data_IF_891369805659
#
_entry.id   IF_891369805659
#
_cell.length_a   1.000
_cell.length_b   1.000
_cell.length_c   1.000
_cell.angle_alpha   90.00
_cell.angle_beta   90.00
_cell.angle_gamma   90.00
#
_symmetry.space_group_name_H-M   'P 1'
#
loop_
_entity.id
_entity.type
_entity.pdbx_description
1 polymer ?
#
# COMPACT_ATOMS: atom_id res chain seq x y z
N UNK A 1 10.57 -16.93 -1.35
CA UNK A 1 10.67 -15.80 -2.49
C UNK A 1 9.89 -14.86 -2.36
N UNK A 2 9.87 -13.89 -1.61
CA UNK A 2 8.92 -13.00 -1.46
C UNK A 2 7.84 -12.17 -2.39
N UNK A 3 8.72 -12.24 -3.75
CA UNK A 3 8.16 -11.26 -4.58
C UNK A 3 7.05 -12.11 -5.55
N UNK A 4 7.24 -13.81 -5.51
CA UNK A 4 6.20 -14.44 -6.16
C UNK A 4 4.94 -14.14 -5.21
N UNK A 5 5.11 -14.25 -3.74
CA UNK A 5 3.19 -13.91 -3.31
C UNK A 5 3.14 -12.37 -3.40
N UNK A 6 3.71 -11.82 -4.00
CA UNK A 6 2.57 -10.44 -4.49
C UNK A 6 2.63 -9.86 -5.68
N UNK A 7 2.97 -11.29 -6.50
CA UNK A 7 2.63 -10.95 -8.24
C UNK A 7 1.06 -10.80 -8.62
N UNK A 8 -0.08 -11.69 -7.72
CA UNK A 8 -1.25 -11.12 -7.47
C UNK A 8 -1.84 -10.02 -7.17
N UNK A 9 -1.01 -8.95 -6.34
CA UNK A 9 -0.85 -7.13 -5.69
C UNK A 9 -0.12 -6.61 -6.36
N UNK A 10 0.35 -6.52 -8.29
CA UNK A 10 1.28 -5.93 -8.72
C UNK A 10 0.33 -5.08 -9.36
N UNK A 11 -1.10 -5.34 -10.12
CA UNK A 11 -1.86 -4.07 -10.20
C UNK A 11 -2.52 -3.38 -9.57
N UNK A 12 -2.70 -3.52 -8.04
CA UNK A 12 -2.71 -2.55 -7.01
C UNK A 12 -1.28 -1.81 -6.64
N UNK A 13 -0.42 -2.49 -6.67
CA UNK A 13 0.85 -1.72 -6.41
C UNK A 13 1.08 -1.10 -7.77
N UNK A 14 1.15 -0.95 -8.65
CA UNK A 14 0.96 -0.38 -10.26
C UNK A 14 -0.03 1.02 -9.81
N UNK A 15 -1.17 0.87 -9.07
CA UNK A 15 -2.00 1.97 -9.05
C UNK A 15 -1.24 2.99 -8.01
N UNK A 16 -1.52 1.98 -7.06
CA UNK A 16 -0.13 2.99 -5.36
C UNK A 16 0.72 3.72 -6.27
N UNK A 17 1.67 3.23 -7.04
CA UNK A 17 2.91 3.88 -7.86
C UNK A 17 2.48 4.94 -8.74
N UNK A 18 1.32 4.98 -9.59
CA UNK A 18 0.87 6.25 -10.19
C UNK A 18 0.72 7.40 -9.23
N UNK A 19 -0.05 7.11 -8.22
CA UNK A 19 -0.22 7.77 -6.86
C UNK A 19 0.95 8.61 -6.02
N UNK A 20 1.82 7.92 -5.92
CA UNK A 20 2.94 8.02 -5.59
C UNK A 20 4.10 8.54 -6.36
N UNK A 21 4.09 8.45 -7.92
CA UNK A 21 4.82 9.29 -8.65
C UNK A 21 3.99 10.68 -8.51
N UNK A 22 2.76 11.14 -8.64
CA UNK A 22 2.07 12.42 -8.49
C UNK A 22 2.62 13.29 -6.94
N UNK A 23 2.73 12.69 -5.95
CA UNK A 23 3.16 13.14 -4.86
C UNK A 23 4.51 13.54 -5.25
N UNK A 24 5.57 12.88 -5.90
CA UNK A 24 6.67 13.28 -6.09
C UNK A 24 7.20 14.28 -6.64
N UNK A 25 5.91 14.10 -8.35
CA UNK A 25 6.46 15.13 -9.28
C UNK A 25 5.89 16.84 -8.70
N UNK A 26 5.47 16.84 -7.49
CA UNK A 26 5.29 18.06 -7.15
C UNK A 26 6.23 19.12 -6.48
N UNK A 27 7.32 17.98 -6.42
CA UNK A 27 8.91 18.48 -5.66
C UNK A 27 9.98 18.67 -7.04
N UNK A 28 9.48 18.19 -8.15
CA UNK A 28 10.42 18.90 -9.40
C UNK A 28 9.81 19.05 -10.27
N UNK A 29 10.69 20.03 -11.10
CA UNK A 29 10.12 20.86 -12.60
C UNK A 29 11.24 20.24 -13.76
N UNK A 30 12.39 19.28 -13.18
CA UNK A 30 13.35 18.82 -13.98
C UNK A 30 12.74 17.88 -14.96
N UNK A 31 12.88 17.61 -16.33
CA UNK A 31 12.57 16.79 -17.10
C UNK A 31 12.64 15.38 -17.14
N UNK A 32 14.43 15.28 -16.90
CA UNK A 32 14.47 13.87 -16.29
C UNK A 32 14.42 13.67 -15.38
N UNK A 33 14.18 13.84 -14.08
CA UNK A 33 13.69 13.52 -12.97
C UNK A 33 11.98 13.26 -13.32
N UNK A 34 11.26 13.71 -14.14
CA UNK A 34 9.85 13.37 -14.37
C UNK A 34 9.74 12.21 -15.25
N UNK A 35 10.68 12.11 -16.15
CA UNK A 35 10.85 10.86 -16.89
C UNK A 35 11.56 9.99 -16.42
N UNK A 36 12.45 9.87 -14.73
CA UNK A 36 12.31 8.85 -14.33
C UNK A 36 10.96 8.57 -13.40
N UNK A 37 9.92 9.31 -13.35
CA UNK A 37 8.75 9.19 -12.59
C UNK A 37 7.55 8.70 -13.55
N UNK A 38 7.30 8.74 -14.45
CA UNK A 38 6.46 8.62 -15.29
C UNK A 38 6.65 8.12 -16.58
N UNK A 39 5.62 7.56 -17.35
CA UNK A 39 5.65 7.59 -18.76
C UNK A 39 4.90 7.85 -19.32
N UNK A 40 4.09 8.29 -20.55
CA UNK A 40 3.42 8.52 -21.23
C UNK A 40 2.19 7.67 -21.47
N UNK A 41 1.00 8.21 -21.53
CA UNK A 41 -0.19 7.28 -21.51
C UNK A 41 -0.09 6.33 -22.61
N UNK A 42 0.29 6.98 -23.75
CA UNK A 42 0.13 5.85 -24.76
C UNK A 42 0.92 5.02 -25.54
N UNK A 43 1.36 4.34 -25.15
CA UNK A 43 2.43 3.64 -25.26
C UNK A 43 2.41 1.91 -24.23
N UNK A 44 1.74 1.78 -23.68
CA UNK A 44 1.66 0.06 -22.89
C UNK A 44 0.52 -0.38 -22.48
N UNK A 45 0.57 -1.52 -23.13
CA UNK A 45 -0.70 -2.69 -23.51
C UNK A 45 -0.04 -4.07 -22.40
N UNK A 46 0.40 -3.13 -21.30
CA UNK A 46 1.19 -4.42 -20.05
C UNK A 46 -0.25 -4.49 -19.45
N UNK A 47 -0.62 -5.87 -19.39
CA UNK A 47 -1.75 -6.28 -18.05
C UNK A 47 -1.09 -5.64 -16.87
N UNK A 48 0.04 -5.19 -16.48
CA UNK A 48 0.52 -4.23 -14.92
C UNK A 48 -0.44 -3.33 -15.03
N UNK A 49 -0.83 -2.67 -15.86
CA UNK A 49 -1.22 -1.11 -15.69
C UNK A 49 -3.37 -1.46 -15.71
N UNK A 50 -3.92 -2.58 -15.64
CA UNK A 50 -5.12 -2.94 -16.09
C UNK A 50 -5.95 -1.86 -14.59
N UNK A 51 -5.42 -2.35 -13.55
CA UNK A 51 -6.39 -1.77 -12.57
C UNK A 51 -5.98 0.18 -12.94
N UNK A 52 -5.11 0.46 -13.34
CA UNK A 52 -4.94 2.21 -13.88
C UNK A 52 -5.83 2.33 -14.67
N UNK A 53 -5.79 1.57 -16.07
CA UNK A 53 -6.91 1.59 -16.96
C UNK A 53 -8.24 1.54 -17.14
N UNK A 54 -8.58 1.10 -15.70
CA UNK A 54 -10.72 0.94 -15.04
C UNK A 54 -10.26 1.69 -13.97
N UNK A 55 -9.52 2.35 -13.60
CA UNK A 55 -9.49 3.22 -12.38
C UNK A 55 -9.40 4.66 -12.65
N UNK A 56 -8.98 5.12 -13.86
CA UNK A 56 -8.73 6.20 -14.41
C UNK A 56 -9.98 7.10 -14.65
N UNK A 57 -9.53 8.18 -14.46
CA UNK A 57 -11.09 9.23 -15.06
C UNK A 57 -10.53 10.76 -15.28
N UNK A 58 -8.94 10.38 -16.35
CA UNK A 58 -8.25 11.31 -16.54
C UNK A 58 -7.11 12.16 -15.60
N UNK A 59 -7.18 11.18 -14.32
CA UNK A 59 -5.69 12.18 -13.76
C UNK A 59 -4.63 10.85 -12.79
N UNK A 60 -5.10 9.94 -13.46
CA UNK A 60 -3.75 9.08 -13.03
C UNK A 60 -2.45 8.89 -13.78
N UNK A 61 -1.52 8.51 -13.41
CA UNK A 61 -0.42 8.69 -14.18
C UNK A 61 0.21 7.01 -14.25
N UNK A 62 0.83 6.88 -15.13
CA UNK A 62 1.43 5.53 -15.81
C UNK A 62 3.10 5.84 -14.82
N UNK A 63 3.46 5.18 -13.93
CA UNK A 63 4.52 5.16 -12.86
C UNK A 63 5.23 4.44 -13.85
N UNK A 64 6.84 4.72 -14.01
CA UNK A 64 7.90 3.82 -14.34
C UNK A 64 8.10 2.90 -13.46
N UNK A 65 8.77 2.39 -14.19
CA UNK A 65 9.48 0.57 -13.26
C UNK A 65 10.41 1.22 -11.82
N UNK A 66 10.79 2.23 -11.76
CA UNK A 66 11.75 2.91 -10.68
C UNK A 66 10.71 3.11 -9.54
N UNK A 67 9.59 3.31 -9.92
CA UNK A 67 8.42 3.80 -8.98
C UNK A 67 7.53 2.65 -8.51
N UNK A 68 7.57 1.44 -9.42
CA UNK A 68 7.21 0.31 -9.16
C UNK A 68 7.62 -0.19 -7.79
N UNK A 69 8.99 -0.23 -8.42
CA UNK A 69 10.04 -1.24 -7.45
C UNK A 69 10.22 -0.43 -6.38
N UNK A 70 9.95 0.65 -6.22
CA UNK A 70 10.32 1.69 -4.97
C UNK A 70 8.86 1.36 -3.89
N UNK A 71 7.86 1.29 -4.76
CA UNK A 71 6.57 0.83 -4.31
C UNK A 71 6.40 -0.26 -3.60
N UNK A 72 6.80 -1.74 -4.66
CA UNK A 72 6.77 -2.81 -4.05
C UNK A 72 7.90 -3.38 -2.94
N UNK A 73 8.72 -2.86 -2.88
CA UNK A 73 9.55 -2.73 -1.93
C UNK A 73 8.53 -2.10 -0.39
N UNK A 74 8.42 -1.05 -0.60
CA UNK A 74 7.52 -0.26 0.58
C UNK A 74 6.38 -1.18 0.97
N UNK A 75 5.48 -2.18 0.13
CA UNK A 75 4.63 -2.60 0.21
C UNK A 75 5.02 -3.59 0.62
N UNK A 76 6.18 -4.91 -0.03
CA UNK A 76 6.69 -5.79 1.14
C UNK A 76 7.38 -5.86 2.19
N UNK A 77 8.12 -4.89 2.82
CA UNK A 77 8.57 -4.18 3.96
C UNK A 77 7.40 -4.22 4.79
N UNK A 78 6.29 -3.05 4.54
CA UNK A 78 5.13 -2.72 5.53
C UNK A 78 4.44 -4.08 5.32
N UNK A 79 4.09 -5.61 4.75
CA UNK A 79 3.64 -6.70 5.24
C UNK A 79 4.09 -7.49 5.71
N UNK A 80 5.41 -7.20 5.86
CA UNK A 80 6.21 -7.63 6.55
C UNK A 80 6.41 -7.18 8.08
N UNK A 81 6.02 -5.98 8.69
CA UNK A 81 6.08 -5.66 9.77
C UNK A 81 4.39 -5.25 10.90
N UNK A 82 3.79 -5.54 9.80
CA UNK A 82 2.28 -6.05 10.22
C UNK A 82 1.93 -7.32 10.13
N UNK A 83 3.10 -8.47 9.88
CA UNK A 83 2.34 -9.47 9.82
C UNK A 83 2.38 -10.05 11.47
N UNK A 84 1.92 -11.01 11.39
CA UNK A 84 1.88 -11.95 12.93
C UNK A 84 3.13 -12.06 13.91
N UNK A 85 4.17 -11.80 13.18
CA UNK A 85 5.53 -11.89 13.85
C UNK A 85 5.95 -11.10 14.20
N UNK A 86 5.61 -9.94 13.76
CA UNK A 86 6.11 -8.33 14.10
C UNK A 86 5.51 -7.51 14.75
N UNK A 87 3.80 -7.79 14.30
CA UNK A 87 2.67 -7.12 14.26
C UNK A 87 2.31 -6.11 15.63
N UNK A 88 2.21 -6.83 16.87
CA UNK A 88 2.16 -6.59 18.06
C UNK A 88 3.03 -5.57 18.93
N UNK A 89 4.83 -5.94 18.44
CA UNK A 89 5.81 -5.32 18.71
C UNK A 89 5.28 -3.71 17.96
N UNK A 90 5.30 -3.92 16.51
CA UNK A 90 5.44 -2.92 15.36
C UNK A 90 4.37 -1.85 15.82
N UNK A 91 3.21 -2.30 16.37
CA UNK A 91 1.90 -1.58 16.73
C UNK A 91 1.88 -0.32 18.09
N UNK A 92 2.69 -1.08 18.46
CA UNK A 92 3.56 -0.85 20.00
C UNK A 92 4.31 0.54 19.81
N UNK A 93 5.15 0.58 18.78
CA UNK A 93 5.88 1.42 18.42
C UNK A 93 5.50 2.94 18.22
N UNK A 94 5.98 4.09 18.51
CA UNK A 94 5.79 5.22 18.09
C UNK A 94 6.83 5.24 16.73
N UNK A 95 5.51 6.22 15.69
CA UNK A 95 5.75 6.96 14.54
C UNK A 95 6.35 5.38 13.93
N UNK A 96 5.55 4.63 13.41
CA UNK A 96 5.67 3.16 12.44
C UNK A 96 6.05 4.01 11.35
N UNK A 97 5.64 4.99 10.49
CA UNK A 97 5.98 5.39 9.42
C UNK A 97 7.54 5.77 9.50
N UNK A 98 8.28 6.67 10.25
CA UNK A 98 9.32 6.35 10.37
C UNK A 98 10.01 5.16 9.91
N UNK A 99 9.45 4.27 11.50
CA UNK A 99 10.52 2.69 11.45
C UNK A 99 10.21 2.05 10.25
N UNK A 100 9.09 2.06 9.60
CA UNK A 100 9.06 1.52 7.89
C UNK A 100 10.33 1.76 7.07
N UNK A 101 9.80 3.13 6.68
CA UNK A 101 11.35 3.99 6.57
C UNK A 101 12.49 3.67 6.46
N UNK A 102 12.81 3.89 7.34
CA UNK A 102 14.21 3.40 7.69
C UNK A 102 14.49 1.71 7.60
N UNK A 103 13.61 0.96 8.00
CA UNK A 103 13.64 -0.56 6.94
C UNK A 103 14.18 -0.33 5.55
N UNK A 104 12.73 -0.14 5.43
CA UNK A 104 12.84 0.65 3.52
C UNK A 104 14.29 0.58 2.68
N UNK A 105 14.82 2.14 3.93
CA UNK A 105 16.64 2.47 3.12
C UNK A 105 17.67 1.32 3.39
N UNK A 106 17.54 0.80 4.47
CA UNK A 106 18.48 0.21 5.16
C UNK A 106 18.48 -1.18 3.76
N UNK A 107 17.39 -1.45 3.47
CA UNK A 107 17.16 -2.99 2.72
C UNK A 107 17.70 -2.16 1.44
N UNK A 108 17.28 -0.96 0.77
CA UNK A 108 18.08 -0.48 -0.15
C UNK A 108 19.89 -0.59 -0.37
N UNK A 109 20.44 0.32 0.52
CA UNK A 109 21.77 0.51 0.89
C UNK A 109 22.04 -0.90 0.71
N UNK A 110 21.78 -1.64 1.49
CA UNK A 110 22.39 -3.36 1.85
C UNK A 110 22.51 -4.12 0.89
N UNK A 111 21.38 -4.26 0.08
CA UNK A 111 21.29 -4.65 -1.32
C UNK A 111 21.81 -3.99 -2.58
N UNK A 112 22.61 -2.42 -2.41
CA UNK A 112 22.95 -1.92 -3.59
C UNK A 112 22.07 -1.68 -4.55
N UNK A 113 20.53 -1.92 -4.73
CA UNK A 113 19.37 -1.71 -5.50
C UNK A 113 19.53 -0.39 -5.81
N UNK A 114 19.90 0.50 -5.24
CA UNK A 114 19.79 2.04 -6.13
C UNK A 114 21.30 2.63 -5.73
N UNK A 115 21.73 3.17 -7.56
CA UNK A 115 22.08 3.60 -8.03
C UNK A 115 21.59 4.87 -7.50
N UNK A 116 21.58 5.56 -6.48
CA UNK A 116 21.42 7.59 -5.81
C UNK A 116 21.92 7.85 -6.06
N UNK A 117 23.29 7.37 -6.43
CA UNK A 117 24.71 8.68 -6.57
C UNK A 117 24.50 9.22 -8.27
N UNK A 118 23.67 8.42 -8.80
CA UNK A 118 23.47 9.30 -10.27
C UNK A 118 22.85 10.51 -10.01
N UNK A 119 23.31 11.60 -10.05
CA UNK A 119 22.98 12.95 -10.02
C UNK A 119 22.00 13.08 -11.62
N UNK A 120 21.11 13.73 -11.77
CA UNK A 120 20.39 14.03 -13.03
C UNK A 120 21.10 15.23 -14.12
N UNK A 121 21.80 15.48 -14.38
CA UNK A 121 22.32 16.59 -15.66
C UNK A 121 22.27 17.84 -14.57
N UNK A 122 21.42 18.29 -14.13
CA UNK A 122 21.01 19.46 -13.34
C UNK A 122 21.52 19.09 -11.93
N UNK A 123 21.67 18.75 -11.38
CA UNK A 123 22.60 18.23 -10.19
C UNK A 123 22.07 17.66 -9.11
N UNK A 124 20.62 17.32 -9.63
CA UNK A 124 19.61 16.88 -8.57
C UNK A 124 19.69 15.38 -7.75
N UNK A 125 19.66 15.77 -6.57
CA UNK A 125 19.74 14.46 -5.65
C UNK A 125 18.58 13.54 -5.54
N UNK A 126 18.22 12.66 -6.76
CA UNK A 126 17.90 11.11 -7.03
C UNK A 126 17.57 10.41 -5.56
N UNK A 127 17.82 10.34 -4.47
CA UNK A 127 17.69 10.63 -3.28
C UNK A 127 16.85 10.98 -2.73
N UNK A 128 16.42 12.29 -2.72
CA UNK A 128 15.38 13.13 -2.51
C UNK A 128 14.05 13.02 -2.86
N UNK A 129 13.90 12.42 -4.46
CA UNK A 129 12.45 11.98 -5.26
C UNK A 129 12.47 11.02 -4.61
N UNK A 130 13.13 10.19 -4.36
CA UNK A 130 12.47 8.69 -3.85
C UNK A 130 12.24 8.77 -2.81
N UNK A 131 12.81 9.63 -1.96
CA UNK A 131 12.10 9.76 -0.19
C UNK A 131 10.95 10.37 0.25
N UNK A 132 10.48 11.14 -1.28
CA UNK A 132 8.87 11.76 -1.45
C UNK A 132 8.34 10.07 -1.86
N UNK A 133 8.82 9.41 -2.87
CA UNK A 133 8.03 8.56 -3.22
C UNK A 133 7.75 7.34 -1.81
N UNK A 134 8.54 7.35 -1.03
CA UNK A 134 8.97 6.28 -0.14
C UNK A 134 7.88 6.36 0.97
N UNK A 135 8.00 7.55 1.80
CA UNK A 135 6.61 8.25 2.44
C UNK A 135 5.25 8.20 2.11
N UNK A 136 5.33 8.51 0.62
CA UNK A 136 3.89 8.74 -0.05
C UNK A 136 3.16 7.45 0.24
N UNK A 137 4.31 6.23 -0.47
CA UNK A 137 3.58 4.97 -0.24
C UNK A 137 3.31 3.98 1.15
N UNK A 138 4.44 4.62 2.00
CA UNK A 138 4.31 4.23 3.52
C UNK A 138 3.65 4.43 4.32
N UNK A 139 3.07 5.60 3.91
CA UNK A 139 1.82 6.40 4.53
C UNK A 139 0.56 5.63 4.84
N UNK A 140 0.38 5.37 2.64
CA UNK A 140 -0.68 5.00 2.10
C UNK A 140 -1.02 3.41 2.79
N UNK A 141 0.08 3.11 2.82
CA UNK A 141 0.06 1.47 3.18
C UNK A 141 0.04 1.16 4.51
N UNK A 142 0.08 2.00 5.45
CA UNK A 142 -0.23 2.14 7.26
C UNK A 142 -1.18 2.49 7.27
N UNK A 143 -1.99 3.59 6.76
CA UNK A 143 -3.42 4.14 6.27
C UNK A 143 -4.67 3.27 6.02
N UNK A 144 -4.07 2.04 4.84
CA UNK A 144 -4.74 1.40 5.08
C UNK A 144 -4.93 0.09 5.53
N UNK A 145 -3.85 -0.55 6.16
CA UNK A 145 -4.06 -0.97 7.26
C UNK A 145 -4.90 -1.09 8.36
N UNK A 146 -4.75 0.20 8.91
CA UNK A 146 -5.29 0.86 10.52
C UNK A 146 -7.25 0.47 9.55
N UNK A 147 -7.53 1.17 8.85
CA UNK A 147 -8.77 1.28 8.21
C UNK A 147 -9.52 -0.39 7.97
N UNK A 148 -8.54 -1.28 7.30
CA UNK A 148 -8.72 -2.76 7.18
C UNK A 148 -9.07 -3.22 8.71
N UNK A 149 -7.96 -2.92 9.57
CA UNK A 149 -8.14 -3.17 11.52
C UNK A 149 -9.61 -3.04 11.93
N UNK A 150 -9.85 -1.61 11.20
CA UNK A 150 -11.13 -0.94 12.20
C UNK A 150 -12.47 -1.76 11.56
N UNK A 151 -12.03 -2.10 10.42
CA UNK A 151 -13.18 -2.66 9.49
C UNK A 151 -13.64 -3.67 9.98
N UNK A 152 -12.73 -4.86 9.87
CA UNK A 152 -12.69 -6.49 10.86
C UNK A 152 -13.15 -6.19 11.73
N UNK A 153 -12.41 -5.46 12.74
CA UNK A 153 -13.39 -5.31 14.01
C UNK A 153 -14.68 -5.09 13.84
N UNK A 154 -15.25 -3.65 13.12
CA UNK A 154 -16.91 -3.33 12.69
C UNK A 154 -17.54 -4.75 12.13
N UNK A 155 -17.44 -5.59 11.43
CA UNK A 155 -17.34 -6.63 10.65
C UNK A 155 -17.89 -8.08 11.29
N UNK A 156 -17.18 -7.65 12.69
CA UNK A 156 -16.50 -8.88 13.94
C UNK A 156 -17.92 -8.42 15.27
N UNK A 157 -18.16 -6.65 14.78
CA UNK A 157 -19.07 -6.96 16.16
C UNK A 157 -20.41 -6.92 15.23
N UNK A 158 -20.73 -6.65 14.28
CA UNK A 158 -21.96 -6.85 13.23
C UNK A 158 -22.47 -8.38 13.26
N UNK A 159 -20.86 -9.10 13.17
CA UNK A 159 -21.29 -10.73 13.01
C UNK A 159 -22.03 -11.27 14.54
N UNK A 160 -21.39 -10.45 15.72
CA UNK A 160 -21.53 -11.15 16.88
C UNK A 160 -23.08 -10.55 17.26
N UNK A 161 -23.51 -9.22 16.75
CA UNK A 161 -24.69 -8.81 17.11
C UNK A 161 -25.84 -9.39 16.14
N UNK A 162 -25.77 -10.22 15.21
CA UNK A 162 -26.57 -11.18 14.61
C UNK A 162 -26.63 -12.48 15.05
N UNK A 163 -25.72 -12.94 15.20
CA UNK A 163 -25.88 -14.27 16.20
C UNK A 163 -26.30 -14.13 17.26
N UNK A 164 -26.23 -13.07 18.43
CA UNK A 164 -27.02 -12.83 19.24
C UNK A 164 -28.67 -12.89 19.16
N UNK A 165 -28.89 -11.54 18.44
CA UNK A 165 -30.01 -11.44 17.72
C UNK A 165 -31.01 -12.99 17.38
N UNK A 166 -30.80 -13.82 16.71
CA UNK A 166 -31.06 -14.94 16.48
C UNK A 166 -31.24 -15.79 17.62
N UNK A 167 -30.14 -16.12 18.46
CA UNK A 167 -30.12 -16.42 19.37
C UNK A 167 -31.25 -16.70 20.48
N UNK A 168 -31.91 -14.82 20.24
CA UNK A 168 -32.70 -14.30 21.23
C UNK A 168 -34.10 -14.44 20.87
N UNK A 169 -34.30 -14.80 19.53
CA UNK A 169 -35.25 -14.98 18.43
C UNK A 169 -36.05 -16.98 18.36
N UNK A 170 -35.38 -17.39 18.47
CA UNK A 170 -34.92 -18.77 18.50
C UNK A 170 -35.07 -19.18 20.44
N UNK A 171 -34.91 -18.55 21.01
CA UNK A 171 -35.21 -18.71 22.81
C UNK A 171 -36.90 -18.46 23.04
N UNK A 172 -37.20 -17.38 22.01
CA UNK A 172 -38.39 -16.78 21.94
C UNK A 172 -39.47 -17.77 21.31
N UNK A 173 -39.48 -18.27 20.14
CA UNK A 173 -40.57 -19.05 20.10
C UNK A 173 -39.96 -20.65 20.39
N UNK A 174 -39.11 -21.00 21.15
CA UNK A 174 -39.16 -22.25 22.24
C UNK A 174 -39.96 -21.81 23.23
N UNK A 175 -39.56 -20.62 23.37
CA UNK A 175 -40.52 -20.53 25.15
C UNK A 175 -42.40 -20.37 24.75
N UNK A 176 -42.50 -19.86 23.56
CA UNK A 176 -43.91 -19.83 22.97
C UNK A 176 -44.56 -21.47 22.32
N UNK A 177 -43.68 -22.23 22.14
CA UNK A 177 -44.30 -23.72 21.77
C UNK A 177 -44.16 -24.30 23.67
N UNK A 178 -43.96 -23.88 24.16
CA UNK A 178 -43.73 -24.79 25.71
C UNK A 178 -44.89 -24.09 26.37
N UNK A 179 -45.27 -22.98 26.07
CA UNK A 179 -47.08 -22.56 26.66
C UNK A 179 -48.15 -22.52 26.13
N UNK A 180 -47.96 -23.45 25.06
CA UNK A 180 -48.95 -24.36 24.53
C UNK A 180 -49.46 -26.12 24.34
N UNK A 181 -48.68 -26.63 25.29
CA UNK A 181 -48.27 -27.92 25.61
C UNK A 181 -48.51 -27.96 26.93
#
# INVERSE_FOLDING_TARGET
NDIFKVEASMPVIAYLAGYCAQAALKHTTCTMCRDLLVRDKEMDCVTKFNLIKICDRGGLLYPTEFVINAVLLSYIVVQKLVSSDYEEKFLKCSNQCNISLNVILNVLQNNDMLSTKSMCSDDHNIEKILNFILKSATNTLLNNYCKMKVDDHSNEKQKKKLKAATLKENKKQIRKIKTLT
#
